data_IF_926617638693
#
_entry.id   IF_926617638693
#
_cell.length_a   1.000
_cell.length_b   1.000
_cell.length_c   1.000
_cell.angle_alpha   90.00
_cell.angle_beta   90.00
_cell.angle_gamma   90.00
#
_symmetry.space_group_name_H-M   'P 1'
#
loop_
_entity.id
_entity.type
_entity.pdbx_description
1 polymer ?
#
# COMPACT_ATOMS: atom_id res chain seq x y z
N UNK A 1 -12.50 64.65 -2.68
CA UNK A 1 -11.72 62.53 -2.39
C UNK A 1 -12.33 63.18 -1.36
N UNK A 2 -13.12 61.22 -1.14
CA UNK A 2 -13.18 60.64 0.44
C UNK A 2 -14.14 59.22 0.08
N UNK A 3 -13.50 58.31 0.43
CA UNK A 3 -13.69 56.83 0.09
C UNK A 3 -14.38 57.07 2.01
N UNK A 4 -15.45 55.82 2.00
CA UNK A 4 -15.58 55.09 2.44
C UNK A 4 -17.01 54.32 3.17
N UNK A 5 -17.16 52.99 3.02
CA UNK A 5 -17.55 51.60 3.01
C UNK A 5 -18.88 51.40 4.00
N UNK A 6 -19.24 50.09 2.85
CA UNK A 6 -20.70 49.31 3.24
C UNK A 6 -20.58 48.98 4.90
N UNK A 7 -21.72 48.61 5.32
CA UNK A 7 -22.68 47.26 5.61
C UNK A 7 -23.62 47.64 6.57
N UNK A 8 -25.14 47.48 6.37
CA UNK A 8 -25.82 46.98 7.33
C UNK A 8 -26.31 45.70 7.54
N UNK A 9 -25.95 45.32 9.02
CA UNK A 9 -25.85 44.51 9.74
C UNK A 9 -26.36 44.34 11.03
N UNK A 10 -27.45 43.85 10.84
CA UNK A 10 -29.10 43.20 11.87
C UNK A 10 -30.12 42.21 11.10
N UNK A 11 -29.80 41.30 11.12
CA UNK A 11 -30.53 39.71 10.63
C UNK A 11 -30.58 39.29 11.94
N UNK A 12 -31.55 38.97 12.63
CA UNK A 12 -32.28 38.33 14.40
C UNK A 12 -31.47 36.75 13.94
N UNK A 13 -30.78 36.34 15.00
CA UNK A 13 -30.58 35.36 15.69
C UNK A 13 -31.80 34.39 16.00
N UNK A 14 -32.19 33.51 14.83
CA UNK A 14 -32.91 32.58 15.18
C UNK A 14 -32.94 31.31 15.39
N UNK A 15 -32.64 30.72 16.85
CA UNK A 15 -33.28 29.69 17.50
C UNK A 15 -32.29 28.32 17.44
N UNK A 16 -31.60 27.91 18.55
CA UNK A 16 -31.42 26.68 18.44
C UNK A 16 -32.03 25.46 18.61
N UNK A 17 -32.53 24.74 17.53
CA UNK A 17 -33.66 23.64 18.17
C UNK A 17 -32.63 22.07 17.61
N UNK A 18 -31.58 21.52 18.76
CA UNK A 18 -31.89 19.93 18.29
C UNK A 18 -32.63 19.41 17.89
N UNK A 19 -32.97 18.41 16.81
CA UNK A 19 -33.44 17.11 17.13
C UNK A 19 -32.53 16.12 16.91
N UNK A 20 -32.36 15.04 17.21
CA UNK A 20 -31.52 13.79 16.75
C UNK A 20 -32.63 13.59 16.17
N UNK A 21 -32.30 13.01 15.29
CA UNK A 21 -32.75 11.52 14.44
C UNK A 21 -32.04 10.32 14.76
N UNK A 22 -32.47 9.73 14.90
CA UNK A 22 -32.70 7.93 15.32
C UNK A 22 -32.02 7.22 14.35
N UNK A 23 -30.98 6.83 14.10
CA UNK A 23 -30.45 5.92 12.89
C UNK A 23 -30.70 4.66 13.61
N UNK A 24 -31.70 3.87 12.94
CA UNK A 24 -31.28 2.48 13.34
C UNK A 24 -30.35 1.49 11.99
N UNK A 25 -29.78 0.97 12.16
CA UNK A 25 -28.85 0.51 11.44
C UNK A 25 -29.19 -1.08 11.56
N UNK A 26 -29.73 -1.99 10.49
CA UNK A 26 -30.13 -3.42 10.21
C UNK A 26 -28.35 -3.88 10.58
N UNK A 27 -28.97 -4.60 11.46
CA UNK A 27 -27.83 -5.92 11.28
C UNK A 27 -28.66 -6.72 10.21
N UNK A 28 -27.75 -6.76 8.94
CA UNK A 28 -27.54 -8.20 8.08
C UNK A 28 -26.34 -9.55 8.56
N UNK A 29 -27.47 -10.30 9.59
CA UNK A 29 -26.56 -11.66 9.58
C UNK A 29 -26.58 -12.56 8.45
N UNK A 30 -25.58 -12.94 8.04
CA UNK A 30 -25.11 -13.63 6.89
C UNK A 30 -24.94 -15.05 7.56
N UNK A 31 -25.78 -15.96 7.24
CA UNK A 31 -25.81 -17.22 7.89
C UNK A 31 -24.79 -17.92 7.40
N UNK A 32 -23.70 -18.29 8.51
CA UNK A 32 -22.81 -19.67 7.79
C UNK A 32 -23.79 -20.67 9.59
N UNK A 33 -24.33 -21.50 8.96
CA UNK A 33 -24.59 -22.58 9.78
C UNK A 33 -23.06 -23.67 9.96
N UNK A 34 -22.54 -23.75 11.64
CA UNK A 34 -22.23 -24.90 11.38
C UNK A 34 -22.42 -25.58 12.90
N UNK A 35 -23.19 -26.92 13.00
CA UNK A 35 -23.96 -27.18 13.82
C UNK A 35 -23.04 -28.20 14.87
N UNK A 36 -23.59 -27.63 16.17
CA UNK A 36 -22.95 -28.26 17.05
C UNK A 36 -23.58 -28.88 18.34
N UNK A 37 -23.70 -29.80 19.03
CA UNK A 37 -24.61 -30.29 19.66
C UNK A 37 -25.36 -30.04 20.92
N UNK A 38 -26.44 -29.77 21.29
CA UNK A 38 -27.13 -29.42 22.70
C UNK A 38 -26.68 -30.35 23.63
N UNK A 39 -25.48 -30.36 24.40
CA UNK A 39 -25.74 -31.24 25.97
C UNK A 39 -25.23 -30.36 26.69
N UNK A 40 -26.42 -30.28 27.96
CA UNK A 40 -25.69 -29.44 29.14
C UNK A 40 -24.89 -30.72 30.00
N UNK A 41 -23.78 -29.92 30.47
CA UNK A 41 -23.57 -29.81 31.78
C UNK A 41 -23.19 -28.79 32.30
N UNK A 42 -22.97 -28.10 33.42
CA UNK A 42 -22.58 -27.75 34.46
C UNK A 42 -21.05 -27.79 34.59
N UNK A 43 -20.32 -27.26 34.65
CA UNK A 43 -18.71 -26.93 35.43
C UNK A 43 -17.97 -25.68 35.19
N UNK A 44 -17.54 -24.93 35.97
CA UNK A 44 -16.76 -23.93 36.59
C UNK A 44 -15.92 -23.74 34.93
N UNK A 45 -15.42 -22.22 34.97
CA UNK A 45 -14.50 -21.92 33.75
C UNK A 45 -13.08 -22.22 34.56
N UNK A 46 -12.59 -23.57 33.83
CA UNK A 46 -11.49 -23.35 33.69
C UNK A 46 -10.65 -22.86 32.78
N UNK A 47 -9.77 -22.05 33.14
CA UNK A 47 -8.90 -20.82 32.42
C UNK A 47 -7.79 -21.72 31.42
N UNK A 48 -8.21 -21.80 30.12
CA UNK A 48 -7.20 -22.18 29.05
C UNK A 48 -7.02 -21.09 28.28
N UNK A 49 -6.38 -19.83 28.62
CA UNK A 49 -6.12 -18.93 27.63
C UNK A 49 -4.69 -19.65 27.07
N UNK A 50 -4.88 -20.17 25.65
CA UNK A 50 -3.90 -20.69 25.12
C UNK A 50 -5.06 -20.07 24.10
N UNK A 51 -5.39 -19.01 23.68
CA UNK A 51 -5.49 -18.55 22.54
C UNK A 51 -3.91 -18.46 22.08
N UNK A 52 -3.79 -19.62 21.17
CA UNK A 52 -2.25 -19.49 20.14
C UNK A 52 -2.57 -18.06 19.38
N UNK A 53 -2.02 -16.69 19.71
CA UNK A 53 -2.71 -15.49 18.54
C UNK A 53 -1.49 -15.59 17.93
N UNK A 54 -1.82 -16.30 16.67
CA UNK A 54 -1.22 -16.53 15.70
C UNK A 54 -0.69 -14.87 15.01
N UNK A 55 0.62 -14.54 15.13
CA UNK A 55 1.15 -13.31 15.43
C UNK A 55 0.58 -12.69 14.44
N UNK A 56 -0.27 -11.68 14.51
CA UNK A 56 -1.16 -10.60 14.40
C UNK A 56 -0.77 -10.26 12.64
N UNK A 57 -1.36 -10.51 11.71
CA UNK A 57 -1.50 -9.36 10.54
C UNK A 57 -2.31 -8.12 10.84
N UNK A 58 -1.73 -6.87 10.39
CA UNK A 58 -2.23 -5.95 10.60
C UNK A 58 -3.25 -5.51 9.64
N UNK A 59 -4.50 -5.19 10.65
CA UNK A 59 -5.93 -4.53 10.04
C UNK A 59 -5.82 -4.24 8.76
N UNK A 60 -6.78 -4.43 8.31
CA UNK A 60 -6.79 -3.67 6.51
C UNK A 60 -7.30 -2.25 6.93
N UNK A 61 -7.17 -1.26 6.37
CA UNK A 61 -7.67 -0.29 6.09
C UNK A 61 -9.34 0.12 5.58
N UNK A 62 -9.97 0.80 6.36
CA UNK A 62 -11.19 1.34 6.23
C UNK A 62 -11.18 2.99 5.11
N UNK A 63 -12.62 2.69 4.29
CA UNK A 63 -12.14 3.64 3.67
C UNK A 63 -11.42 5.25 3.65
N UNK A 64 -10.44 5.40 2.66
CA UNK A 64 -9.02 5.90 2.75
C UNK A 64 -8.05 5.36 3.77
N UNK A 65 -8.09 4.59 4.59
CA UNK A 65 -7.62 5.25 5.44
C UNK A 65 -6.28 3.80 5.26
N UNK A 66 -5.15 3.35 5.94
CA UNK A 66 -3.94 2.83 5.87
C UNK A 66 -4.21 1.51 6.26
N UNK A 67 -3.48 0.68 6.00
CA UNK A 67 -3.72 -0.56 6.50
C UNK A 67 -2.51 -0.72 8.16
N UNK A 68 -2.82 -1.14 9.25
CA UNK A 68 -2.43 -1.32 10.21
C UNK A 68 -1.06 -2.05 9.76
N UNK A 69 0.20 -1.77 10.61
CA UNK A 69 1.10 -2.83 10.57
C UNK A 69 1.33 -3.82 11.69
N UNK A 70 2.43 -4.61 11.00
CA UNK A 70 2.01 -6.29 12.23
C UNK A 70 3.49 -6.83 11.63
N UNK A 71 2.99 -8.22 11.56
CA UNK A 71 4.37 -9.18 11.24
C UNK A 71 3.88 -9.44 9.57
N UNK A 72 2.69 -9.46 9.54
CA UNK A 72 2.27 -9.09 8.19
C UNK A 72 1.52 -7.71 8.05
N UNK A 73 1.79 -6.95 6.76
CA UNK A 73 1.37 -5.66 6.95
C UNK A 73 -0.06 -5.81 6.12
N UNK A 74 -1.13 -5.32 7.20
CA UNK A 74 -2.40 -4.88 6.80
C UNK A 74 -2.74 -4.00 5.13
N UNK A 75 -3.65 -4.29 4.30
CA UNK A 75 -4.25 -3.82 2.75
C UNK A 75 -4.31 -2.59 3.38
N UNK A 76 -4.32 -1.53 2.58
CA UNK A 76 -4.66 -0.27 2.83
C UNK A 76 -6.45 -0.09 2.40
N UNK A 77 -6.83 0.48 2.56
CA UNK A 77 -8.85 0.85 2.33
C UNK A 77 -8.37 1.57 0.80
N UNK A 78 -9.77 1.81 0.47
CA UNK A 78 -9.77 3.14 -0.52
C UNK A 78 -8.84 4.01 -0.81
N UNK A 79 -7.88 3.69 -1.34
CA UNK A 79 -6.96 5.35 -1.39
C UNK A 79 -5.73 5.31 -0.40
N UNK A 80 -6.11 4.31 0.47
CA UNK A 80 -4.96 4.30 1.59
C UNK A 80 -3.85 3.50 0.82
N UNK A 81 -2.32 3.80 2.27
CA UNK A 81 -1.37 3.17 1.95
C UNK A 81 -1.22 1.65 2.60
N UNK A 82 -0.82 0.63 2.22
CA UNK A 82 -0.52 -0.63 3.09
C UNK A 82 0.52 -0.63 4.12
N UNK A 83 -0.02 -1.25 4.88
CA UNK A 83 0.92 -1.45 6.34
C UNK A 83 2.09 -1.76 6.44
N UNK A 84 2.68 -1.58 7.28
CA UNK A 84 4.71 -1.98 7.53
C UNK A 84 4.05 -3.38 7.83
N UNK A 85 5.51 -3.93 7.50
CA UNK A 85 5.44 -5.52 7.72
C UNK A 85 7.09 -5.34 9.34
N UNK A 86 7.04 -5.87 10.06
CA UNK A 86 8.18 -6.49 10.60
C UNK A 86 8.98 -7.18 10.96
N UNK A 87 8.19 -8.35 10.16
CA UNK A 87 9.19 -9.93 10.06
C UNK A 87 8.96 -10.12 8.51
N UNK A 88 8.27 -9.61 7.63
CA UNK A 88 7.38 -10.36 6.50
C UNK A 88 6.81 -9.15 5.52
N UNK A 89 6.44 -9.69 4.64
CA UNK A 89 5.74 -8.78 3.82
C UNK A 89 4.67 -7.41 4.15
N UNK A 90 5.36 -6.24 3.55
CA UNK A 90 4.16 -4.71 3.68
C UNK A 90 3.29 -5.15 3.45
N UNK A 91 1.77 -5.01 3.40
CA UNK A 91 0.67 -4.45 3.22
C UNK A 91 0.49 -3.94 1.76
N UNK A 92 -1.02 -4.16 0.82
CA UNK A 92 -0.96 -3.48 -0.13
C UNK A 92 -1.59 -2.12 -0.14
N UNK A 93 -1.24 -1.10 -1.22
CA UNK A 93 -1.96 -0.26 -0.95
C UNK A 93 -3.45 -0.08 -1.57
N UNK A 94 -4.22 0.67 -1.48
CA UNK A 94 -5.53 0.96 -2.02
C UNK A 94 -5.60 1.75 -3.49
N UNK A 95 -6.18 1.88 -4.30
CA UNK A 95 -6.79 2.08 -5.63
C UNK A 95 -5.75 4.05 -5.16
N UNK A 96 -4.27 4.22 -5.68
CA UNK A 96 -3.48 5.11 -5.53
C UNK A 96 -2.71 5.18 -4.78
N UNK A 97 -2.65 4.73 -3.43
CA UNK A 97 -1.92 4.13 -2.52
C UNK A 97 -0.96 3.48 -2.35
N UNK A 98 0.14 3.57 -1.85
CA UNK A 98 1.59 2.83 -1.90
C UNK A 98 1.55 1.54 -1.10
N UNK A 99 2.42 0.55 -1.29
CA UNK A 99 2.09 -0.79 -1.24
C UNK A 99 2.94 -0.24 0.57
N UNK A 100 2.59 -0.63 1.52
CA UNK A 100 3.48 -0.82 2.86
C UNK A 100 5.01 -1.53 2.55
N UNK A 101 5.62 -1.20 3.26
CA UNK A 101 7.35 -1.15 3.72
C UNK A 101 7.40 -2.64 4.04
N UNK A 102 8.47 -3.80 4.00
CA UNK A 102 8.29 -5.23 4.46
C UNK A 102 9.76 -5.36 4.73
N UNK A 103 10.44 -5.86 5.83
CA UNK A 103 11.88 -6.46 5.95
C UNK A 103 12.16 -7.33 4.89
N UNK A 104 11.46 -7.78 4.46
CA UNK A 104 11.33 -9.44 3.29
C UNK A 104 11.58 -8.69 2.49
N UNK A 105 10.03 -8.42 1.96
CA UNK A 105 9.36 -7.53 1.20
C UNK A 105 8.47 -6.70 0.85
N UNK A 106 8.26 -5.82 0.21
CA UNK A 106 7.64 -4.65 -0.14
C UNK A 106 6.03 -4.93 -0.71
N UNK A 107 4.95 -3.93 -0.16
CA UNK A 107 3.58 -4.63 -0.60
C UNK A 107 3.72 -3.85 -2.02
N UNK A 108 2.37 -4.16 -2.70
CA UNK A 108 2.43 -3.85 -4.17
C UNK A 108 1.49 -2.45 -3.56
N UNK A 109 1.56 -1.46 -4.70
CA UNK A 109 0.93 0.13 -5.05
C UNK A 109 -0.47 -0.38 -5.23
N UNK A 110 -1.56 0.08 -5.25
CA UNK A 110 -2.66 0.49 -5.42
C UNK A 110 -3.03 1.48 -6.54
N UNK A 111 -3.49 1.20 -7.89
CA UNK A 111 -4.14 2.03 -8.45
C UNK A 111 -2.45 2.78 -9.39
N UNK A 112 -2.30 4.36 -9.05
CA UNK A 112 -0.87 4.89 -9.23
C UNK A 112 0.41 4.79 -8.29
N UNK A 113 0.23 4.47 -7.16
CA UNK A 113 0.57 4.04 -6.08
C UNK A 113 2.05 3.48 -6.31
N UNK A 114 3.05 3.50 -5.72
CA UNK A 114 4.06 3.33 -5.75
C UNK A 114 4.41 1.86 -5.06
N UNK A 115 5.40 0.91 -5.42
CA UNK A 115 5.61 -0.31 -4.33
C UNK A 115 6.17 0.09 -3.14
N UNK A 116 5.88 -0.90 -1.87
CA UNK A 116 7.01 -0.24 -0.88
C UNK A 116 8.17 -1.10 -0.88
N UNK A 117 8.71 -0.83 0.61
CA UNK A 117 10.47 -0.77 0.60
C UNK A 117 10.39 -2.55 0.99
N UNK A 118 11.41 -3.03 0.81
CA UNK A 118 12.03 -4.17 1.81
C UNK A 118 13.40 -4.74 1.24
N UNK A 119 13.49 -6.34 1.17
CA UNK A 119 14.71 -7.02 0.75
C UNK A 119 14.48 -7.28 -0.52
N UNK A 120 13.16 -7.71 -1.14
CA UNK A 120 12.60 -7.82 -2.44
C UNK A 120 11.52 -6.21 -2.65
N UNK A 121 11.75 -4.93 -3.45
CA UNK A 121 11.06 -3.85 -3.19
C UNK A 121 9.59 -4.70 -3.84
N UNK A 122 8.78 -4.02 -3.27
CA UNK A 122 7.71 -4.48 -3.93
C UNK A 122 7.08 -3.76 -5.49
N UNK A 123 5.89 -4.38 -6.22
CA UNK A 123 5.47 -3.75 -7.23
C UNK A 123 4.69 -2.70 -7.45
N UNK A 124 4.78 -1.65 -8.12
CA UNK A 124 3.90 -0.34 -8.16
C UNK A 124 2.82 -0.97 -8.73
N UNK A 125 2.06 0.10 -8.67
CA UNK A 125 0.46 0.07 -9.26
C UNK A 125 0.41 0.90 -10.72
N UNK A 126 -0.23 0.51 -11.68
CA UNK A 126 -0.81 1.13 -12.90
C UNK A 126 0.08 2.76 -12.56
N UNK A 127 0.92 3.07 -13.36
CA UNK A 127 1.91 4.44 -13.20
C UNK A 127 2.50 4.60 -11.93
N UNK A 128 3.06 3.38 -10.90
CA UNK A 128 3.76 4.10 -9.62
C UNK A 128 4.84 3.12 -10.17
N UNK A 129 5.40 3.75 -9.63
CA UNK A 129 7.43 3.18 -9.36
C UNK A 129 7.33 1.96 -8.37
N UNK A 130 8.20 1.00 -8.81
CA UNK A 130 8.47 -0.07 -8.09
C UNK A 130 9.47 0.42 -6.66
N UNK A 131 8.77 -0.46 -5.58
CA UNK A 131 9.84 -0.18 -4.57
C UNK A 131 11.34 -0.41 -4.22
N UNK A 132 12.02 0.45 -3.17
CA UNK A 132 13.46 0.46 -3.48
C UNK A 132 13.71 -1.37 -1.99
N UNK A 133 14.90 -1.88 -2.44
CA UNK A 133 15.67 -2.64 -2.09
C UNK A 133 16.95 -3.44 -2.16
N UNK A 134 17.14 -4.40 -1.96
CA UNK A 134 18.28 -5.51 -2.48
C UNK A 134 17.98 -5.96 -4.06
N UNK A 135 17.03 -5.96 -3.59
CA UNK A 135 16.44 -6.79 -5.30
C UNK A 135 15.50 -5.66 -5.57
N UNK A 136 15.63 -4.24 -6.35
CA UNK A 136 14.35 -3.49 -6.57
C UNK A 136 12.84 -3.93 -7.18
N UNK A 137 12.27 -3.59 -6.81
CA UNK A 137 10.72 -3.96 -6.97
C UNK A 137 10.56 -4.09 -8.60
N UNK A 138 9.65 -4.20 -9.00
CA UNK A 138 8.81 -4.11 -10.35
C UNK A 138 8.09 -2.48 -10.88
N UNK A 139 7.87 -1.78 -11.50
CA UNK A 139 7.40 -1.11 -12.09
C UNK A 139 5.84 -1.45 -12.33
N UNK A 140 4.81 -0.73 -12.05
CA UNK A 140 3.43 -0.95 -12.87
C UNK A 140 3.01 -0.17 -14.13
N UNK A 141 2.23 -0.24 -14.77
CA UNK A 141 1.63 -0.15 -16.05
C UNK A 141 2.82 1.34 -16.67
N UNK A 142 3.58 1.64 -17.32
CA UNK A 142 4.42 2.57 -17.29
C UNK A 142 5.34 3.10 -16.11
N UNK A 143 5.49 3.00 -15.01
CA UNK A 143 6.00 2.83 -13.57
C UNK A 143 7.56 2.65 -14.11
N UNK A 144 8.48 3.18 -13.34
CA UNK A 144 9.46 2.90 -13.41
C UNK A 144 9.85 1.54 -12.49
N UNK A 145 11.34 0.96 -12.70
CA UNK A 145 11.52 -0.51 -11.39
C UNK A 145 12.11 0.61 -10.32
N UNK A 146 11.93 0.36 -9.40
CA UNK A 146 12.93 0.54 -7.81
C UNK A 146 14.21 0.07 -8.23
N UNK A 147 14.60 0.93 -7.32
CA UNK A 147 16.17 0.96 -6.96
C UNK A 147 16.91 -0.17 -6.34
N UNK A 148 17.87 -0.89 -6.92
CA UNK A 148 17.93 -2.31 -6.14
C UNK A 148 19.44 -2.20 -5.63
N UNK A 149 20.14 -2.67 -4.42
CA UNK A 149 21.53 -2.53 -3.91
C UNK A 149 22.18 -3.67 -5.02
N UNK A 150 21.71 -5.14 -5.06
CA UNK A 150 22.17 -5.44 -6.43
C UNK A 150 21.57 -5.56 -7.39
N UNK A 151 20.09 -5.93 -7.84
CA UNK A 151 19.92 -5.87 -9.03
C UNK A 151 18.25 -4.70 -8.96
N UNK A 152 18.93 -3.51 -9.74
CA UNK A 152 17.35 -2.72 -10.08
C UNK A 152 16.40 -3.94 -10.67
N UNK A 153 15.19 -2.65 -10.14
CA UNK A 153 13.61 -3.42 -10.63
C UNK A 153 13.35 -3.13 -11.90
N UNK A 154 12.53 -4.28 -12.53
CA UNK A 154 11.66 -3.71 -14.12
C UNK A 154 11.12 -2.48 -14.16
N UNK A 155 11.26 -1.97 -15.43
CA UNK A 155 9.96 -0.67 -15.48
C UNK A 155 8.90 -1.89 -16.14
N UNK A 156 7.83 -1.01 -15.84
CA UNK A 156 6.95 -1.30 -16.96
C UNK A 156 6.77 -0.81 -18.47
N UNK A 157 6.05 -0.96 -18.87
CA UNK A 157 6.12 -0.60 -20.40
C UNK A 157 5.98 1.55 -20.76
N UNK A 158 7.33 1.63 -21.07
CA UNK A 158 7.63 3.01 -20.78
C UNK A 158 8.21 3.33 -20.34
N UNK A 159 8.50 2.67 -18.89
CA UNK A 159 9.36 2.91 -17.59
C UNK A 159 10.97 2.55 -17.86
N UNK A 160 11.36 3.65 -17.40
CA UNK A 160 12.92 3.03 -17.02
C UNK A 160 13.01 1.89 -16.02
N UNK A 161 14.12 1.37 -15.88
CA UNK A 161 14.76 0.10 -15.23
C UNK A 161 14.98 0.78 -13.75
N UNK A 162 14.84 0.53 -12.68
CA UNK A 162 15.71 0.81 -11.36
C UNK A 162 16.72 0.57 -11.58
N UNK A 163 18.03 1.51 -10.50
CA UNK A 163 19.08 1.35 -10.90
C UNK A 163 19.85 0.18 -9.56
N UNK A 164 21.08 -0.12 -10.14
CA UNK A 164 21.73 -0.75 -8.95
C UNK A 164 23.03 -0.75 -8.87
N UNK A 165 23.64 -1.04 -8.00
CA UNK A 165 25.11 -1.06 -7.76
C UNK A 165 26.09 -2.35 -8.41
N UNK A 166 25.23 -3.21 -8.34
CA UNK A 166 25.51 -4.67 -9.42
C UNK A 166 24.90 -4.65 -10.58
N UNK A 167 23.90 -4.64 -10.42
CA UNK A 167 22.96 -4.73 -11.99
C UNK A 167 21.49 -3.63 -12.31
N UNK A 168 21.76 -2.84 -13.07
CA UNK A 168 20.69 -2.30 -13.49
C UNK A 168 19.86 -3.11 -13.81
N UNK A 169 18.20 -2.17 -13.51
CA UNK A 169 17.11 -2.88 -14.24
C UNK A 169 16.68 -3.40 -15.25
N UNK A 170 16.11 -4.18 -15.89
CA UNK A 170 15.63 -3.73 -17.26
C UNK A 170 14.73 -2.87 -17.71
N UNK A 171 14.40 -2.39 -18.49
CA UNK A 171 13.61 -1.41 -19.00
C UNK A 171 12.43 -2.16 -19.38
N UNK A 172 11.20 -1.30 -19.58
CA UNK A 172 9.87 -1.79 -20.01
C UNK A 172 9.94 -1.30 -21.89
N UNK A 173 8.97 -1.65 -22.55
CA UNK A 173 8.99 -1.23 -23.66
C UNK A 173 8.93 -0.03 -24.13
N UNK A 174 9.93 0.32 -24.95
CA UNK A 174 10.63 2.07 -25.24
C UNK A 174 11.51 2.20 -23.88
N UNK A 175 11.16 1.68 -22.71
CA UNK A 175 12.17 2.20 -21.73
C UNK A 175 13.44 1.90 -21.52
N UNK A 176 14.24 2.99 -20.92
CA UNK A 176 15.60 2.54 -20.84
C UNK A 176 16.11 1.58 -19.90
N UNK A 177 16.89 0.73 -19.86
CA UNK A 177 17.88 0.45 -18.68
C UNK A 177 18.50 1.00 -17.57
N UNK A 178 18.28 0.80 -16.51
CA UNK A 178 18.38 1.41 -15.28
C UNK A 178 20.35 1.65 -15.33
N UNK A 179 20.93 1.97 -14.59
CA UNK A 179 22.05 2.21 -14.43
C UNK A 179 22.80 0.99 -13.27
N UNK A 180 23.73 0.26 -13.82
CA UNK A 180 24.07 -0.39 -13.12
C UNK A 180 25.79 -0.18 -13.14
N UNK A 181 26.48 -0.36 -11.46
CA UNK A 181 27.33 0.01 -10.95
C UNK A 181 28.65 -1.20 -12.02
N UNK A 182 28.65 -2.27 -12.08
CA UNK A 182 29.38 -3.31 -12.81
C UNK A 182 28.67 -3.64 -14.20
N UNK A 183 27.02 -3.77 -14.14
CA UNK A 183 26.61 -4.13 -15.25
C UNK A 183 25.24 -3.41 -15.62
N UNK A 184 25.35 -2.53 -16.87
CA UNK A 184 24.26 -1.39 -17.21
C UNK A 184 23.17 -2.30 -17.52
N UNK A 185 21.98 -2.42 -16.53
CA UNK A 185 20.59 -2.44 -16.78
C UNK A 185 20.09 -2.74 -18.81
N UNK A 186 19.00 -4.07 -19.22
CA UNK A 186 19.23 -4.18 -20.34
C UNK A 186 17.54 -3.32 -20.43
N UNK A 187 17.70 -2.72 -21.86
CA UNK A 187 17.22 -1.87 -22.72
C UNK A 187 15.67 -2.73 -22.68
N UNK A 188 14.55 -2.37 -22.99
CA UNK A 188 13.48 -2.79 -23.25
C UNK A 188 13.33 -3.07 -24.59
N UNK A 189 11.98 -3.07 -25.35
CA UNK A 189 12.30 -3.54 -27.01
C UNK A 189 11.95 -2.07 -27.34
N UNK A 190 12.95 -1.03 -28.15
CA UNK A 190 12.75 -0.12 -28.65
C UNK A 190 13.27 0.86 -27.60
N UNK A 191 13.98 -0.08 -26.51
CA UNK A 191 14.94 1.09 -25.51
C UNK A 191 16.25 1.03 -25.71
N UNK A 192 16.74 2.15 -24.55
CA UNK A 192 18.02 1.86 -24.83
C UNK A 192 18.64 1.06 -23.56
N UNK A 193 19.69 0.62 -23.58
CA UNK A 193 20.44 -0.10 -22.79
C UNK A 193 20.55 0.83 -21.63
N UNK A 194 20.70 0.39 -20.42
CA UNK A 194 21.49 0.81 -18.50
C UNK A 194 22.67 1.26 -19.60
N UNK A 195 23.62 2.02 -18.39
CA UNK A 195 25.22 2.42 -18.20
C UNK A 195 25.71 1.91 -17.19
N UNK A 196 27.08 1.78 -17.65
CA UNK A 196 28.00 0.89 -16.26
C UNK A 196 28.82 1.58 -15.85
N UNK A 197 29.99 1.78 -14.97
CA UNK A 197 31.30 1.69 -15.13
C UNK A 197 32.22 1.47 -15.94
N UNK A 198 32.55 -0.02 -15.70
CA UNK A 198 32.62 -0.36 -16.94
C UNK A 198 31.57 -0.67 -18.20
#
# INVERSE_FOLDING_TARGET
>A
MNRKTRTNNVVRTNRRGFRMATLVASAAMISGAVILPASMATAAPVTAHVATALPAAGGAGGDGGEGGGGLIGGGGGSGGSGGGSVLGTGGQGGNGGKGGDGVLVGGGGGGGGGGGEGVVGGKGGNGGGGGSGLFGGSGGNAGGGGDGLLIGGQGGNGGKGGNGVFEGGKGGKGGKGGFGGLFGGLGGNGGAGGISIF
#
